data_IF_195916843391
#
_entry.id   IF_195916843391
#
_cell.length_a   1.000
_cell.length_b   1.000
_cell.length_c   1.000
_cell.angle_alpha   90.00
_cell.angle_beta   90.00
_cell.angle_gamma   90.00
#
_symmetry.space_group_name_H-M   'P 1'
#
loop_
_entity.id
_entity.type
_entity.pdbx_description
1 polymer ?
#
# COMPACT_ATOMS: atom_id res chain seq x y z
N UNK A 1 -13.29 3.41 -21.36
CA UNK A 1 -12.78 4.54 -20.69
C UNK A 1 -11.95 4.50 -19.78
N UNK A 2 -10.95 5.47 -20.25
CA UNK A 2 -9.78 5.67 -19.72
C UNK A 2 -9.24 5.28 -18.05
N UNK A 3 -8.31 5.09 -17.58
CA UNK A 3 -8.25 5.14 -16.24
C UNK A 3 -8.00 6.58 -15.33
N UNK A 4 -9.35 6.19 -14.58
CA UNK A 4 -9.53 7.85 -13.91
C UNK A 4 -7.91 8.70 -13.24
N UNK A 5 -7.65 9.99 -13.69
CA UNK A 5 -6.36 10.64 -13.31
C UNK A 5 -6.45 10.71 -11.95
N UNK A 6 -7.69 10.63 -11.01
CA UNK A 6 -7.14 10.33 -9.39
C UNK A 6 -7.50 9.40 -8.78
N UNK A 7 -7.42 8.19 -9.88
CA UNK A 7 -6.37 6.91 -9.78
C UNK A 7 -5.13 6.55 -9.51
N UNK A 8 -4.79 7.59 -10.82
CA UNK A 8 -3.32 7.45 -11.04
C UNK A 8 -2.24 7.97 -10.10
N UNK A 9 -3.22 9.16 -9.65
CA UNK A 9 -2.53 10.09 -8.78
C UNK A 9 -2.05 9.64 -7.12
N UNK A 10 -3.63 8.76 -7.04
CA UNK A 10 -3.12 7.69 -5.76
C UNK A 10 -2.16 6.63 -5.95
N UNK A 11 -2.30 6.22 -6.74
CA UNK A 11 -1.23 5.16 -6.92
C UNK A 11 0.31 5.12 -7.47
N UNK A 12 0.50 6.73 -7.96
CA UNK A 12 1.95 7.55 -7.58
C UNK A 12 2.32 8.01 -6.27
N UNK A 13 1.05 8.49 -5.31
CA UNK A 13 1.65 8.81 -4.07
C UNK A 13 1.75 7.48 -3.19
N UNK A 14 1.15 6.41 -3.43
CA UNK A 14 1.36 4.76 -2.63
C UNK A 14 2.85 4.80 -3.17
N UNK A 15 3.23 4.70 -4.11
CA UNK A 15 4.49 4.25 -4.77
C UNK A 15 5.73 5.27 -4.18
N UNK A 16 5.28 6.39 -4.25
CA UNK A 16 6.45 7.75 -3.53
C UNK A 16 6.82 7.75 -2.44
N UNK A 17 5.90 7.10 -1.18
CA UNK A 17 5.82 6.87 -0.20
C UNK A 17 6.66 5.21 0.39
N UNK A 18 6.42 4.12 -0.57
CA UNK A 18 7.00 2.87 -0.10
C UNK A 18 8.13 2.97 -0.69
N UNK A 19 8.95 3.56 -1.80
CA UNK A 19 9.97 4.20 -2.34
C UNK A 19 10.80 4.85 -1.04
N UNK A 20 10.59 5.80 -0.25
CA UNK A 20 10.95 6.46 0.66
C UNK A 20 11.33 5.42 1.93
N UNK A 21 9.96 4.86 2.10
CA UNK A 21 10.18 4.12 3.78
C UNK A 21 10.67 2.50 3.83
N UNK A 22 10.57 1.84 2.61
CA UNK A 22 10.91 0.43 2.34
C UNK A 22 12.65 0.78 2.30
N UNK A 23 13.56 1.88 1.61
CA UNK A 23 14.95 1.80 2.06
C UNK A 23 15.08 1.92 3.39
N UNK A 24 14.33 3.07 3.91
CA UNK A 24 14.89 3.39 5.30
C UNK A 24 14.41 2.07 6.22
N UNK A 25 13.55 1.35 6.58
CA UNK A 25 13.24 0.35 6.93
C UNK A 25 14.12 -0.66 6.83
N UNK A 26 14.89 -1.43 5.56
CA UNK A 26 15.83 -1.87 5.06
C UNK A 26 17.16 -2.09 5.91
N UNK A 27 17.11 -0.61 6.21
CA UNK A 27 18.73 -0.12 6.52
C UNK A 27 18.73 -0.38 7.83
N UNK A 28 17.65 -0.20 8.60
CA UNK A 28 17.54 0.42 10.06
C UNK A 28 17.15 -0.62 11.09
N UNK A 29 16.20 -1.06 10.25
CA UNK A 29 15.17 -2.20 10.78
C UNK A 29 15.02 -3.64 9.99
N UNK A 30 16.36 -4.29 9.60
CA UNK A 30 16.24 -5.40 8.41
C UNK A 30 15.30 -6.42 9.36
N UNK A 31 15.40 -6.87 10.30
CA UNK A 31 14.72 -7.87 11.18
C UNK A 31 13.43 -7.52 11.49
N UNK A 32 12.67 -6.78 11.05
CA UNK A 32 11.52 -5.59 11.92
C UNK A 32 10.07 -6.64 10.63
N UNK A 33 9.16 -7.67 11.50
CA UNK A 33 8.18 -7.62 10.86
C UNK A 33 7.59 -6.67 10.24
N UNK A 34 7.44 -5.78 10.36
CA UNK A 34 7.15 -4.36 9.38
C UNK A 34 7.41 -4.37 8.42
N UNK A 35 8.80 -4.13 8.41
CA UNK A 35 9.84 -4.42 7.46
C UNK A 35 9.19 -5.34 6.09
N UNK A 36 9.00 -6.42 6.40
CA UNK A 36 8.39 -7.36 5.44
C UNK A 36 6.90 -7.09 5.17
N UNK A 37 6.34 -6.64 6.31
CA UNK A 37 4.90 -6.20 5.52
C UNK A 37 4.60 -4.99 4.82
N UNK A 38 5.98 -3.96 4.91
CA UNK A 38 5.66 -2.29 4.01
C UNK A 38 6.40 -2.95 2.65
N UNK A 39 7.37 -4.20 2.52
CA UNK A 39 8.03 -4.80 1.37
C UNK A 39 6.75 -5.51 0.56
N UNK A 40 5.88 -6.01 1.40
CA UNK A 40 4.93 -7.07 1.04
C UNK A 40 3.60 -6.41 0.04
N UNK A 41 3.23 -4.78 0.74
CA UNK A 41 2.19 -4.12 0.36
C UNK A 41 2.41 -3.41 -0.98
N UNK A 42 4.26 -2.84 -1.90
CA UNK A 42 4.22 -2.78 -2.75
C UNK A 42 4.58 -3.97 -3.85
N UNK A 43 4.96 -4.95 -3.38
CA UNK A 43 5.27 -5.89 -4.44
C UNK A 43 4.67 -6.51 -4.62
N UNK A 44 3.49 -7.09 -3.58
CA UNK A 44 2.42 -7.95 -3.74
C UNK A 44 0.69 -7.11 -4.22
N UNK A 45 0.73 -6.54 -3.22
CA UNK A 45 -0.65 -5.86 -3.07
C UNK A 45 -0.94 -4.85 -3.86
N UNK A 46 -0.36 -3.70 -3.82
CA UNK A 46 -0.53 -2.75 -5.13
C UNK A 46 -0.55 -2.93 -6.00
N UNK A 47 0.79 -3.56 -6.69
CA UNK A 47 0.43 -4.35 -7.93
C UNK A 47 -0.77 -4.99 -8.22
N UNK A 48 -1.30 -6.11 -7.41
CA UNK A 48 -1.65 -7.45 -7.88
C UNK A 48 -3.28 -6.22 -7.47
N UNK A 49 -3.93 -5.71 -6.79
CA UNK A 49 -4.96 -5.10 -6.76
C UNK A 49 -5.40 -4.33 -8.38
N UNK A 50 -3.57 -3.10 -8.53
CA UNK A 50 -3.99 -2.80 -9.94
C UNK A 50 -4.09 -3.21 -11.09
N UNK A 51 -3.48 -4.31 -11.29
CA UNK A 51 -3.34 -5.21 -12.22
C UNK A 51 -4.62 -6.01 -12.35
N UNK A 52 -5.24 -6.66 -11.60
CA UNK A 52 -6.78 -7.05 -11.43
C UNK A 52 -7.91 -6.19 -12.00
N UNK A 53 -7.91 -5.45 -11.18
CA UNK A 53 -8.70 -4.22 -12.17
C UNK A 53 -8.80 -3.73 -13.30
N UNK A 54 -7.50 -3.66 -14.05
CA UNK A 54 -7.08 -3.07 -15.17
C UNK A 54 -7.33 -4.59 -16.18
N UNK A 55 -7.28 -5.94 -15.71
CA UNK A 55 -7.70 -6.70 -16.17
C UNK A 55 -9.24 -7.29 -16.60
N UNK A 56 -9.75 -6.55 -15.64
CA UNK A 56 -11.54 -6.35 -16.24
C UNK A 56 -11.63 -6.18 -17.31
N UNK A 57 -12.77 -6.59 -18.05
CA UNK A 57 -13.06 -6.01 -18.66
C UNK A 57 -14.18 -4.33 -18.66
N UNK A 58 -14.09 -3.30 -20.09
CA UNK A 58 -14.69 -1.89 -19.46
C UNK A 58 -15.98 -1.89 -18.28
N UNK A 59 -16.92 -3.20 -18.74
CA UNK A 59 -18.37 -3.59 -17.92
C UNK A 59 -18.06 -3.89 -16.93
N UNK A 60 -17.12 -4.50 -16.17
CA UNK A 60 -16.93 -4.96 -14.87
C UNK A 60 -15.82 -3.96 -14.36
N UNK A 61 -15.20 -2.76 -15.45
CA UNK A 61 -14.60 -1.69 -14.88
C UNK A 61 -15.73 -0.91 -13.80
N UNK A 62 -16.39 -0.84 -14.35
CA UNK A 62 -17.48 0.23 -13.98
C UNK A 62 -18.20 -0.23 -12.93
N UNK A 63 -18.42 -1.51 -12.93
CA UNK A 63 -19.07 -2.09 -11.43
C UNK A 63 -18.40 -2.29 -10.33
N UNK A 64 -17.32 -2.45 -10.56
CA UNK A 64 -16.11 -2.28 -9.87
C UNK A 64 -15.19 -1.02 -9.45
N UNK A 65 -15.67 0.24 -9.72
CA UNK A 65 -14.90 0.84 -9.46
C UNK A 65 -14.82 1.31 -8.43
N UNK A 66 -15.94 1.59 -7.49
CA UNK A 66 -16.28 1.89 -5.86
C UNK A 66 -15.40 1.24 -5.04
N UNK A 67 -15.30 -0.14 -5.40
CA UNK A 67 -14.29 -1.26 -4.47
C UNK A 67 -13.14 -1.09 -4.70
N UNK A 68 -12.64 -0.66 -5.94
CA UNK A 68 -10.60 -0.76 -6.32
C UNK A 68 -10.44 0.66 -5.77
N UNK A 69 -11.20 2.08 -5.62
CA UNK A 69 -11.37 3.03 -5.15
C UNK A 69 -10.91 3.13 -3.72
N UNK A 70 -11.69 2.51 -3.27
CA UNK A 70 -11.67 1.95 -1.41
C UNK A 70 -10.58 1.19 -0.88
N UNK A 71 -10.49 0.23 -2.03
CA UNK A 71 -9.07 -0.67 -2.02
C UNK A 71 -7.89 0.59 -1.79
N UNK A 72 -7.51 1.13 -2.68
CA UNK A 72 -6.64 2.02 -2.92
C UNK A 72 -5.94 2.94 -2.58
N UNK A 73 -7.72 3.51 -1.31
CA UNK A 73 -7.46 4.51 -0.57
C UNK A 73 -7.38 4.21 0.81
N UNK A 74 -7.51 2.50 1.14
CA UNK A 74 -7.11 1.66 2.31
C UNK A 74 -5.44 2.03 2.03
N UNK A 75 -5.02 1.48 1.13
CA UNK A 75 -3.21 1.18 0.66
C UNK A 75 -2.76 2.60 0.51
N UNK A 76 -3.66 3.81 0.61
CA UNK A 76 -2.64 4.90 0.95
C UNK A 76 -2.61 5.79 2.18
N UNK A 77 -3.84 4.86 2.71
CA UNK A 77 -3.65 5.21 4.40
C UNK A 77 -2.94 4.70 5.58
N UNK A 78 -2.41 3.23 5.15
CA UNK A 78 -1.53 2.60 4.98
C UNK A 78 -0.24 2.84 5.16
N UNK A 79 -0.21 3.25 3.59
CA UNK A 79 1.40 3.73 3.57
C UNK A 79 2.02 4.84 4.38
N UNK A 80 0.55 5.98 4.33
CA UNK A 80 1.23 7.25 5.46
C UNK A 80 1.50 6.65 6.87
N UNK A 81 0.34 6.22 7.21
CA UNK A 81 0.65 5.29 8.53
C UNK A 81 1.87 4.82 8.72
N UNK A 82 2.91 3.86 7.93
CA UNK A 82 3.95 3.37 8.27
C UNK A 82 4.87 4.32 7.83
N UNK A 83 4.72 5.22 6.61
CA UNK A 83 5.92 6.32 7.17
C UNK A 83 5.70 7.31 8.22
N UNK A 84 4.90 7.81 8.38
CA UNK A 84 4.67 8.32 9.91
C UNK A 84 5.42 7.45 10.98
N UNK A 85 4.91 6.75 11.00
CA UNK A 85 5.84 5.36 12.36
C UNK A 85 7.41 5.65 12.13
N UNK A 86 7.90 5.48 10.37
CA UNK A 86 9.38 4.92 10.52
C UNK A 86 10.15 6.30 10.68
N UNK A 87 9.55 7.28 10.10
CA UNK A 87 9.83 8.94 10.17
C UNK A 87 10.23 9.75 11.23
N UNK A 88 8.88 9.54 12.25
CA UNK A 88 9.08 9.52 13.87
C UNK A 88 9.64 8.88 15.12
N UNK A 89 10.10 7.79 14.34
CA UNK A 89 10.96 6.42 14.96
C UNK A 89 10.17 5.72 15.97
N UNK A 90 9.20 5.43 16.27
CA UNK A 90 8.05 5.29 16.82
C UNK A 90 7.99 3.06 17.03
N UNK A 91 8.98 3.23 17.34
CA UNK A 91 9.35 1.80 17.55
C UNK A 91 8.69 0.50 18.17
N UNK A 92 8.02 1.24 19.12
CA UNK A 92 6.91 0.65 19.95
C UNK A 92 5.48 0.76 19.03
N UNK A 93 4.85 0.92 18.14
CA UNK A 93 4.22 1.02 17.00
C UNK A 93 4.38 -0.06 16.09
N UNK A 94 5.84 -0.69 16.16
CA UNK A 94 6.28 -1.93 14.40
C UNK A 94 5.29 -2.83 14.79
N UNK A 95 5.14 -3.68 15.91
CA UNK A 95 4.34 -5.09 16.05
C UNK A 95 2.95 -4.53 15.66
N UNK A 96 2.44 -3.83 16.37
CA UNK A 96 1.17 -3.98 16.11
C UNK A 96 0.55 -3.11 14.56
N UNK A 97 1.38 -2.08 14.04
CA UNK A 97 0.91 -1.91 12.23
C UNK A 97 1.75 -3.46 11.53
N UNK A 98 2.70 -4.06 12.45
CA UNK A 98 3.07 -5.25 11.23
C UNK A 98 1.54 -6.28 11.39
N UNK A 99 0.99 -6.61 12.65
CA UNK A 99 -0.39 -7.57 12.69
C UNK A 99 -1.00 -6.95 12.24
N UNK A 100 -1.21 -5.40 12.10
CA UNK A 100 -2.45 -4.98 11.32
C UNK A 100 -2.76 -4.58 10.08
N UNK A 101 -1.10 -5.16 9.62
CA UNK A 101 -0.73 -5.26 7.71
C UNK A 101 -0.90 -6.52 7.76
N UNK A 102 -0.61 -7.18 8.37
CA UNK A 102 -0.63 -8.86 8.45
C UNK A 102 -2.32 -9.53 8.40
N UNK A 103 -2.92 -8.77 9.23
CA UNK A 103 -4.69 -9.04 9.01
C UNK A 103 -5.27 -8.38 8.28
N UNK A 104 -5.00 -7.45 7.82
CA UNK A 104 -5.64 -6.77 6.77
C UNK A 104 -5.06 -7.11 5.38
N UNK A 105 -4.09 -7.80 4.88
CA UNK A 105 -3.65 -8.30 4.01
C UNK A 105 -3.57 -9.48 3.73
N UNK A 106 -3.57 -10.17 4.50
CA UNK A 106 -3.34 -12.21 4.22
C UNK A 106 -4.28 -12.84 3.53
#
# INVERSE_FOLDING_TARGET
IDFPTEMTGEIEAIIDDLMVITPSMMERYPGETLTYEIKKIGRDHLYKTVKEYLDLSSDSRRNQLDIFKKTIGNLHEVSNRSRDIVEKNETAEFKTMANFLAGKFS
#
